data_IF_349850951086
#
_entry.id   IF_349850951086
#
_cell.length_a   1.000
_cell.length_b   1.000
_cell.length_c   1.000
_cell.angle_alpha   90.00
_cell.angle_beta   90.00
_cell.angle_gamma   90.00
#
_symmetry.space_group_name_H-M   'P 1'
#
loop_
_entity.id
_entity.type
_entity.pdbx_description
1 polymer ?
#
# COMPACT_ATOMS: atom_id res chain seq x y z
N UNK A 1 -6.12 34.01 0.46
CA UNK A 1 -5.56 33.60 -0.25
C UNK A 1 -5.36 32.00 -0.13
N UNK A 2 -6.20 31.44 -0.73
CA UNK A 2 -6.06 29.86 -1.09
C UNK A 2 -6.27 29.69 -2.36
N UNK A 3 -5.81 29.86 -3.85
CA UNK A 3 -5.93 28.92 -4.73
C UNK A 3 -5.24 28.28 -4.67
N UNK A 4 -5.72 27.12 -4.82
CA UNK A 4 -5.34 25.24 -5.17
C UNK A 4 -5.46 24.86 -6.03
N UNK A 5 -5.25 24.45 -7.25
CA UNK A 5 -5.38 23.25 -7.91
C UNK A 5 -6.67 23.59 -8.91
N UNK A 6 -5.86 24.13 -10.32
CA UNK A 6 -6.33 23.79 -11.77
C UNK A 6 -6.29 22.45 -11.90
N UNK A 7 -6.94 21.65 -12.06
CA UNK A 7 -7.13 20.50 -13.26
C UNK A 7 -7.00 20.57 -13.82
N UNK A 8 -5.42 20.68 -14.82
CA UNK A 8 -4.84 20.47 -15.94
C UNK A 8 -4.21 18.53 -15.63
N UNK A 9 -5.34 18.28 -16.39
CA UNK A 9 -5.75 16.79 -16.37
C UNK A 9 -7.08 16.13 -16.52
N UNK A 10 -7.57 15.45 -17.61
CA UNK A 10 -8.30 14.83 -17.25
C UNK A 10 -8.83 14.10 -16.90
N UNK A 11 -10.23 14.88 -15.74
CA UNK A 11 -10.74 13.97 -14.81
C UNK A 11 -11.65 12.81 -15.34
N UNK A 12 -11.48 11.53 -15.22
CA UNK A 12 -11.90 10.40 -15.17
C UNK A 12 -12.82 9.75 -14.65
N UNK A 13 -14.17 9.64 -13.97
CA UNK A 13 -14.61 9.30 -13.22
C UNK A 13 -14.56 7.60 -12.74
N UNK A 14 -14.54 6.97 -13.35
CA UNK A 14 -14.43 5.36 -12.98
C UNK A 14 -14.20 4.72 -14.46
N UNK A 15 -13.03 4.44 -14.32
CA UNK A 15 -12.43 3.00 -15.40
C UNK A 15 -11.97 1.74 -14.96
N UNK A 16 -12.85 0.51 -15.57
CA UNK A 16 -12.54 -0.62 -15.74
C UNK A 16 -11.97 -1.26 -16.81
N UNK A 17 -11.37 -2.47 -16.88
CA UNK A 17 -10.73 -2.99 -17.89
C UNK A 17 -9.33 -3.80 -17.37
N UNK A 18 -8.89 -4.86 -18.28
CA UNK A 18 -7.87 -6.05 -18.23
C UNK A 18 -6.54 -4.82 -17.86
N UNK A 19 -6.06 -4.08 -18.54
CA UNK A 19 -5.11 -3.10 -18.59
C UNK A 19 -5.51 -1.82 -18.83
N UNK A 20 -5.23 -0.81 -17.53
CA UNK A 20 -5.07 0.33 -17.13
C UNK A 20 -3.93 1.06 -17.49
N UNK A 21 -3.58 2.24 -18.46
CA UNK A 21 -2.30 2.76 -18.45
C UNK A 21 -2.70 4.13 -17.92
N UNK A 22 -2.23 5.12 -16.95
CA UNK A 22 -2.70 6.21 -16.85
C UNK A 22 -1.52 7.41 -16.80
N UNK A 23 -1.74 8.28 -17.56
CA UNK A 23 -0.40 8.60 -17.78
C UNK A 23 -1.32 10.33 -17.52
N UNK A 24 -0.48 11.95 -16.64
CA UNK A 24 -0.91 12.84 -16.25
C UNK A 24 -2.17 12.70 -16.08
N UNK A 25 -2.71 11.64 -15.89
CA UNK A 25 -4.94 11.90 -15.28
C UNK A 25 -5.08 11.96 -14.20
N UNK A 26 -6.09 12.39 -13.79
CA UNK A 26 -7.41 12.05 -12.44
C UNK A 26 -8.01 10.90 -12.78
N UNK A 27 -7.78 10.11 -11.38
CA UNK A 27 -8.90 9.17 -11.97
C UNK A 27 -9.96 9.07 -10.00
N UNK A 28 -11.50 8.57 -10.35
CA UNK A 28 -12.07 8.60 -9.03
C UNK A 28 -11.49 7.13 -9.04
N UNK A 29 -12.12 6.31 -9.44
CA UNK A 29 -11.91 5.05 -9.42
C UNK A 29 -11.11 4.44 -10.37
N UNK A 30 -10.13 3.27 -9.99
CA UNK A 30 -9.58 2.20 -11.13
C UNK A 30 -9.98 1.16 -10.83
N UNK A 31 -10.14 -0.11 -11.98
CA UNK A 31 -10.21 -1.30 -11.68
C UNK A 31 -9.70 -1.92 -12.78
N UNK A 32 -8.64 -2.57 -12.58
CA UNK A 32 -8.15 -3.25 -13.87
C UNK A 32 -7.13 -4.78 -13.41
N UNK A 33 -7.03 -5.59 -14.23
CA UNK A 33 -6.29 -6.86 -13.38
C UNK A 33 -4.46 -6.11 -13.35
N UNK A 34 -4.28 -4.83 -14.69
CA UNK A 34 -2.95 -4.16 -14.39
C UNK A 34 -3.09 -3.15 -14.17
N UNK A 35 -2.94 -2.58 -13.20
CA UNK A 35 -2.87 -0.90 -12.98
C UNK A 35 -1.57 -0.42 -13.16
N UNK A 36 -0.97 0.57 -14.23
CA UNK A 36 0.08 1.23 -14.34
C UNK A 36 -0.34 3.38 -13.68
N UNK A 37 0.24 3.50 -13.33
CA UNK A 37 -0.43 5.06 -13.37
C UNK A 37 1.26 5.44 -13.18
N UNK A 38 1.37 6.53 -13.79
CA UNK A 38 2.61 7.57 -13.84
C UNK A 38 2.16 8.96 -13.72
N UNK A 39 2.47 10.12 -12.90
CA UNK A 39 2.18 11.33 -12.79
C UNK A 39 0.72 11.93 -12.28
N UNK A 40 -0.11 10.44 -12.19
CA UNK A 40 -1.46 10.85 -11.79
C UNK A 40 -1.73 10.81 -10.50
N UNK A 41 -2.96 11.45 -10.30
CA UNK A 41 -4.08 11.52 -8.72
C UNK A 41 -5.20 10.06 -8.90
N UNK A 42 -4.88 9.23 -8.52
CA UNK A 42 -6.44 8.24 -7.78
C UNK A 42 -6.78 8.27 -7.08
N UNK A 43 -7.94 8.39 -6.35
CA UNK A 43 -8.81 8.63 -5.24
C UNK A 43 -8.60 6.46 -4.80
N UNK A 44 -9.24 5.88 -5.71
CA UNK A 44 -9.36 4.12 -5.26
C UNK A 44 -8.89 3.88 -6.65
N UNK A 45 -7.66 2.62 -6.25
CA UNK A 45 -6.83 1.88 -6.82
C UNK A 45 -7.75 0.45 -6.52
N UNK A 46 -7.87 -0.20 -7.55
CA UNK A 46 -8.00 -1.52 -7.36
C UNK A 46 -7.59 -2.58 -8.89
N UNK A 47 -6.59 -3.52 -8.28
CA UNK A 47 -5.82 -3.95 -9.18
C UNK A 47 -5.12 -5.55 -8.51
N UNK A 48 -5.11 -6.21 -9.59
CA UNK A 48 -4.30 -7.81 -9.21
C UNK A 48 -2.70 -7.08 -9.23
N UNK A 49 -2.28 -6.23 -10.29
CA UNK A 49 -0.93 -5.54 -10.28
C UNK A 49 -1.05 -4.00 -10.57
N UNK A 50 -0.85 -3.47 -9.17
CA UNK A 50 -1.09 -2.00 -9.39
C UNK A 50 0.68 -1.29 -9.32
N UNK A 51 0.83 -0.63 -9.99
CA UNK A 51 2.37 0.10 -10.29
C UNK A 51 2.20 1.63 -10.33
N UNK A 52 2.27 2.07 -9.60
CA UNK A 52 2.57 4.09 -9.42
C UNK A 52 3.35 4.28 -9.32
N UNK A 53 3.75 5.53 -10.30
CA UNK A 53 4.96 5.98 -10.28
C UNK A 53 4.62 7.64 -10.24
N UNK A 54 5.32 8.27 -9.41
CA UNK A 54 5.61 9.53 -9.62
C UNK A 54 3.84 9.68 -9.26
N UNK A 55 3.09 9.67 -8.46
CA UNK A 55 1.71 9.49 -8.82
C UNK A 55 1.21 9.54 -7.12
N UNK A 56 -0.26 9.93 -6.89
CA UNK A 56 -0.81 9.84 -5.07
C UNK A 56 -1.85 9.36 -5.68
N UNK A 57 -1.84 8.70 -4.61
CA UNK A 57 -3.06 7.95 -4.86
C UNK A 57 -4.08 7.59 -3.05
N UNK A 58 -5.35 7.84 -3.24
CA UNK A 58 -6.09 7.90 -2.06
C UNK A 58 -6.18 6.41 -0.81
N UNK A 59 -6.36 5.37 -1.79
CA UNK A 59 -6.23 3.79 -1.42
C UNK A 59 -5.98 2.90 -2.29
N UNK A 60 -4.93 2.06 -2.25
CA UNK A 60 -4.07 0.96 -3.01
C UNK A 60 -4.92 0.25 -2.76
N UNK A 61 -5.70 -0.98 -3.54
CA UNK A 61 -5.77 -2.70 -3.19
C UNK A 61 -5.46 -3.16 -4.06
N UNK A 62 -4.08 -3.77 -4.04
CA UNK A 62 -3.80 -4.82 -5.30
C UNK A 62 -3.08 -6.09 -4.72
N UNK A 63 -3.31 -7.05 -5.24
CA UNK A 63 -2.33 -8.45 -4.95
C UNK A 63 -1.20 -8.42 -4.78
N UNK A 64 -0.33 -7.73 -5.64
CA UNK A 64 1.01 -6.84 -5.53
C UNK A 64 0.53 -5.38 -6.17
N UNK A 65 1.31 -4.68 -5.22
CA UNK A 65 1.15 -3.18 -4.94
C UNK A 65 2.96 -2.79 -5.40
N UNK A 66 3.10 -1.77 -6.34
CA UNK A 66 4.51 -1.07 -6.18
C UNK A 66 4.26 0.39 -6.61
N UNK A 67 4.85 0.90 -5.19
CA UNK A 67 4.88 2.33 -5.57
C UNK A 67 6.21 3.27 -5.64
N UNK A 68 6.65 3.50 -6.23
CA UNK A 68 7.90 4.26 -6.77
C UNK A 68 7.76 5.89 -6.53
N UNK A 69 8.68 6.79 -6.05
CA UNK A 69 8.40 8.07 -5.97
C UNK A 69 7.36 8.60 -5.32
N UNK A 70 6.41 7.84 -4.83
CA UNK A 70 4.62 7.50 -4.76
C UNK A 70 4.19 7.87 -2.99
N UNK A 71 2.79 8.65 -3.28
CA UNK A 71 2.25 9.17 -2.25
C UNK A 71 1.08 8.21 -2.08
N UNK A 72 0.48 6.68 -0.82
CA UNK A 72 -0.88 6.82 -0.63
C UNK A 72 -1.21 6.86 0.47
N UNK A 73 -2.41 7.16 0.73
CA UNK A 73 -2.86 7.49 2.25
C UNK A 73 -3.05 5.62 3.04
N UNK A 74 -3.50 4.74 1.81
CA UNK A 74 -3.57 3.37 2.49
C UNK A 74 -3.18 2.83 1.32
N UNK A 75 -1.88 1.93 1.79
CA UNK A 75 -1.67 0.95 0.74
C UNK A 75 -1.56 -0.45 1.53
N UNK A 76 -2.63 -1.61 0.63
CA UNK A 76 -3.04 -2.73 1.04
C UNK A 76 -2.82 -3.82 0.00
N UNK A 77 -2.42 -5.03 0.44
CA UNK A 77 -2.02 -5.98 -0.44
C UNK A 77 -1.36 -7.16 0.00
N UNK A 78 -1.28 -8.27 -1.67
CA UNK A 78 -0.59 -9.33 -0.62
C UNK A 78 1.03 -9.21 -0.89
N UNK A 79 1.85 -8.55 -1.44
CA UNK A 79 2.86 -8.13 -1.53
C UNK A 79 2.68 -6.47 -1.84
N UNK A 80 3.69 -5.85 -1.00
CA UNK A 80 3.41 -4.35 -1.43
C UNK A 80 5.35 -3.51 -0.83
N UNK A 81 5.42 -2.62 -2.11
CA UNK A 81 6.74 -2.55 -2.51
C UNK A 81 6.62 -1.38 -2.76
N UNK A 82 6.98 -0.48 -2.11
CA UNK A 82 7.27 1.19 -1.81
C UNK A 82 8.68 1.85 -1.68
N UNK A 83 9.19 2.07 -2.51
CA UNK A 83 10.16 2.98 -2.72
C UNK A 83 10.45 4.08 -2.99
N UNK A 84 10.90 5.29 -2.27
CA UNK A 84 10.68 6.68 -2.02
C UNK A 84 9.16 7.34 -2.26
N UNK A 85 8.65 6.62 -0.57
CA UNK A 85 7.13 7.36 -0.43
C UNK A 85 6.46 7.68 0.65
N UNK A 86 5.54 7.64 1.13
CA UNK A 86 5.14 8.42 1.97
C UNK A 86 3.58 8.12 1.89
N UNK A 87 3.42 6.70 2.83
CA UNK A 87 2.05 5.95 3.04
C UNK A 87 1.44 5.80 4.44
N UNK A 88 0.97 6.48 5.27
CA UNK A 88 0.60 6.79 6.42
C UNK A 88 0.62 5.26 7.27
N UNK A 89 -0.63 4.33 6.17
CA UNK A 89 -1.04 2.84 6.69
C UNK A 89 -0.44 1.93 5.38
N UNK A 90 -0.28 0.88 5.94
CA UNK A 90 -0.03 -0.09 5.20
C UNK A 90 0.00 -1.26 5.63
N UNK A 91 -0.88 -2.21 4.89
CA UNK A 91 -1.45 -3.40 5.21
C UNK A 91 -0.96 -4.50 4.41
N UNK A 92 -0.45 -5.46 4.36
CA UNK A 92 -0.22 -6.88 3.08
C UNK A 92 0.72 -7.69 4.30
N UNK A 93 0.32 -8.99 3.22
CA UNK A 93 1.33 -10.37 3.35
C UNK A 93 2.94 -10.01 3.87
N UNK A 94 3.07 -9.37 2.45
CA UNK A 94 4.55 -9.16 2.13
C UNK A 94 4.84 -8.24 2.03
N UNK A 95 5.99 -6.96 2.78
CA UNK A 95 5.70 -5.53 2.70
C UNK A 95 7.30 -5.19 2.33
N UNK A 96 7.54 -4.21 1.51
CA UNK A 96 9.07 -3.93 1.25
C UNK A 96 8.92 -2.55 0.96
N UNK A 97 9.60 -1.87 1.89
CA UNK A 97 9.90 -0.19 1.80
C UNK A 97 11.07 -0.06 1.98
N UNK A 98 11.62 0.89 1.04
CA UNK A 98 12.92 1.53 1.08
C UNK A 98 12.26 2.96 1.19
N UNK A 99 12.94 3.43 2.01
CA UNK A 99 13.07 4.95 2.67
C UNK A 99 11.45 5.09 2.78
N UNK A 100 10.58 4.84 3.39
CA UNK A 100 9.28 4.99 3.26
C UNK A 100 8.98 5.75 4.92
N UNK A 101 8.03 7.05 5.05
CA UNK A 101 7.77 7.24 6.33
C UNK A 101 6.28 6.73 6.33
N UNK A 102 5.76 5.95 7.07
CA UNK A 102 4.84 5.35 7.98
C UNK A 102 4.41 5.26 8.97
N UNK A 103 3.12 5.31 9.73
CA UNK A 103 2.31 5.70 10.69
C UNK A 103 2.15 4.09 11.18
N UNK A 104 1.53 3.51 10.47
CA UNK A 104 1.48 2.07 11.12
C UNK A 104 1.44 1.02 9.98
N UNK A 105 2.09 -0.06 9.80
CA UNK A 105 2.30 -1.38 9.61
C UNK A 105 1.85 -2.01 9.88
N UNK A 106 1.20 -3.05 9.34
CA UNK A 106 0.52 -4.62 9.17
C UNK A 106 1.27 -5.34 8.77
N UNK A 107 1.68 -6.01 8.59
CA UNK A 107 2.06 -7.25 7.90
C UNK A 107 2.53 -8.21 8.28
N UNK A 108 2.40 -9.56 7.33
CA UNK A 108 2.91 -10.54 7.60
C UNK A 108 4.74 -11.06 7.45
N UNK A 109 4.90 -10.27 6.70
CA UNK A 109 6.71 -10.22 6.54
C UNK A 109 6.80 -8.80 5.92
N UNK A 110 7.90 -8.58 6.73
CA UNK A 110 8.45 -6.69 6.00
C UNK A 110 9.76 -7.54 6.02
N UNK A 111 10.52 -6.73 4.63
CA UNK A 111 11.54 -7.07 4.08
C UNK A 111 12.35 -5.62 3.98
N UNK A 112 13.51 -5.48 3.79
CA UNK A 112 14.04 -3.99 3.36
C UNK A 112 14.27 -2.75 4.61
N UNK A 113 14.33 -1.90 4.52
CA UNK A 113 15.00 -0.54 5.83
C UNK A 113 13.42 0.44 5.65
N UNK A 114 12.60 -0.07 6.36
CA UNK A 114 11.86 0.39 6.62
C UNK A 114 11.53 1.39 7.97
N UNK A 115 11.83 3.24 7.90
CA UNK A 115 11.74 3.67 9.23
C UNK A 115 10.43 4.27 9.18
N UNK A 116 9.95 2.92 9.88
CA UNK A 116 8.53 2.89 10.34
C UNK A 116 8.49 3.55 11.96
N UNK A 117 7.84 4.61 12.44
CA UNK A 117 7.83 4.98 14.15
C UNK A 117 7.60 3.61 14.64
N UNK A 118 7.06 2.51 14.55
CA UNK A 118 7.23 1.25 15.13
C UNK A 118 8.37 0.37 14.10
N UNK A 119 9.35 0.42 14.68
CA UNK A 119 10.40 -0.49 13.66
C UNK A 119 9.89 -2.05 13.59
N UNK A 120 11.06 -2.57 12.38
CA UNK A 120 11.01 -3.92 11.40
C UNK A 120 11.04 -4.55 12.89
N UNK A 121 12.27 -4.49 14.13
CA UNK A 121 12.38 -5.23 15.21
C UNK A 121 10.86 -5.44 16.14
N UNK A 122 10.43 -4.44 16.30
CA UNK A 122 9.20 -4.38 17.10
C UNK A 122 8.06 -5.44 16.13
N UNK A 123 7.62 -5.31 14.61
CA UNK A 123 6.67 -6.34 14.12
C UNK A 123 7.47 -7.66 14.49
N UNK A 124 8.96 -7.83 14.25
CA UNK A 124 8.92 -9.25 14.59
C UNK A 124 8.79 -10.11 16.14
N UNK A 125 9.14 -8.73 16.90
CA UNK A 125 8.85 -9.23 17.93
C UNK A 125 7.66 -9.45 18.61
N UNK A 126 6.35 -8.86 17.98
CA UNK A 126 4.99 -8.89 17.74
C UNK A 126 4.71 -10.20 17.46
N UNK A 127 5.19 -10.83 16.00
CA UNK A 127 4.84 -11.80 16.02
C UNK A 127 5.15 -12.90 16.28
N UNK A 128 6.16 -12.81 17.10
CA UNK A 128 6.60 -14.02 17.73
C UNK A 128 5.67 -13.67 19.28
N UNK A 129 5.51 -12.99 19.53
CA UNK A 129 4.67 -12.61 20.88
C UNK A 129 3.56 -13.68 21.24
N UNK A 130 2.75 -12.68 19.53
CA UNK A 130 1.11 -14.01 19.12
C UNK A 130 1.39 -15.06 18.71
N UNK A 131 2.60 -15.52 18.22
CA UNK A 131 2.87 -16.86 17.70
C UNK A 131 3.01 -17.82 19.15
N UNK A 132 3.98 -17.41 19.94
CA UNK A 132 3.90 -17.92 21.08
C UNK A 132 3.13 -17.89 22.33
N UNK A 133 1.61 -16.87 22.32
CA UNK A 133 0.20 -16.55 23.11
C UNK A 133 -0.67 -17.63 22.71
N UNK A 134 -0.53 -18.11 20.77
CA UNK A 134 -1.49 -18.48 20.08
C UNK A 134 -1.28 -20.06 20.60
N UNK A 135 0.40 -20.41 20.21
CA UNK A 135 0.98 -21.95 20.95
C UNK A 135 0.66 -22.41 22.21
N UNK A 136 0.74 -21.43 23.31
CA UNK A 136 0.39 -21.45 24.20
C UNK A 136 -1.17 -21.61 24.76
N UNK A 137 -1.88 -20.91 24.63
CA UNK A 137 -3.58 -21.15 24.40
C UNK A 137 -3.73 -22.33 23.71
N UNK A 138 -2.97 -23.04 22.17
CA UNK A 138 -3.34 -24.42 21.72
C UNK A 138 -3.09 -25.24 22.67
N UNK A 139 -1.75 -25.14 23.33
CA UNK A 139 -1.49 -26.25 24.39
C UNK A 139 -2.19 -26.31 25.53
N UNK A 140 -2.65 -25.27 25.96
CA UNK A 140 -3.55 -25.14 27.49
C UNK A 140 -4.95 -26.01 27.35
N UNK A 141 -5.49 -25.67 25.78
CA UNK A 141 -6.98 -26.36 25.26
C UNK A 141 -7.13 -27.65 25.06
N UNK A 142 -5.54 -28.16 25.14
CA UNK A 142 -5.48 -29.36 25.16
C UNK A 142 -5.25 -30.34 26.19
N UNK A 143 -4.88 -29.38 27.60
CA UNK A 143 -5.25 -30.54 28.74
C UNK A 143 -6.70 -30.07 29.39
N UNK A 144 -7.33 -29.18 28.88
CA UNK A 144 -8.93 -29.01 29.55
C UNK A 144 -10.02 -29.69 27.98
#
# INVERSE_FOLDING_TARGET
>A
MRDAARPVGSSIGNLSGAEINLEFSAAQRVRADTCRAGYSAIALTHADRAQLEQSASGAVIAGTARLADSAAIVACGGSVRIENGATPVIIGGAVEAQRVMALAVVAGSVEGHVSALMGTRAAIAFGVALGLSALLARLLRRWI
#
